data_IF_239737862795
#
_entry.id   IF_239737862795
#
_cell.length_a   1.000
_cell.length_b   1.000
_cell.length_c   1.000
_cell.angle_alpha   90.00
_cell.angle_beta   90.00
_cell.angle_gamma   90.00
#
_symmetry.space_group_name_H-M   'P 1'
#
loop_
_entity.id
_entity.type
_entity.pdbx_description
1 polymer ?
#
# COMPACT_ATOMS: atom_id res chain seq x y z
N UNK A 1 2.69 -6.79 2.47
CA UNK A 1 2.35 -6.78 0.71
C UNK A 1 1.58 -8.52 0.95
N UNK A 2 0.15 -8.37 -0.19
CA UNK A 2 -0.60 -9.72 0.31
C UNK A 2 -0.33 -10.46 -1.24
N UNK A 3 0.36 -10.26 -2.18
CA UNK A 3 1.00 -10.88 -3.11
C UNK A 3 0.89 -12.88 -2.81
N UNK A 4 0.97 -13.62 -2.00
CA UNK A 4 0.82 -14.66 -1.27
C UNK A 4 -0.90 -14.97 -1.72
N UNK A 5 -1.92 -14.17 -1.05
CA UNK A 5 -3.53 -14.36 -1.39
C UNK A 5 -3.69 -14.23 -2.66
N UNK A 6 -2.98 -12.70 -3.61
CA UNK A 6 -3.95 -12.62 -4.94
C UNK A 6 -3.32 -13.98 -5.58
N UNK A 7 -1.69 -14.24 -5.81
CA UNK A 7 -2.14 -15.63 -6.59
C UNK A 7 -3.11 -17.09 -5.85
N UNK A 8 -3.08 -17.17 -4.50
CA UNK A 8 -4.68 -17.99 -4.31
C UNK A 8 -6.02 -17.18 -5.07
N UNK A 9 -6.06 -16.21 -4.87
CA UNK A 9 -7.56 -15.90 -5.47
C UNK A 9 -7.42 -16.34 -7.41
N UNK A 10 -6.14 -16.16 -8.07
CA UNK A 10 -6.53 -16.38 -9.32
C UNK A 10 -5.99 -17.94 -9.73
N UNK A 11 -5.62 -18.87 -8.52
CA UNK A 11 -5.31 -20.07 -8.44
C UNK A 11 -6.92 -20.70 -8.36
N UNK A 12 -7.47 -19.94 -7.91
CA UNK A 12 -8.86 -20.51 -7.73
C UNK A 12 -9.77 -20.26 -8.60
N UNK A 13 -9.35 -19.77 -9.69
CA UNK A 13 -10.22 -19.33 -11.15
C UNK A 13 -9.68 -20.68 -12.31
N UNK A 14 -8.87 -21.34 -11.39
CA UNK A 14 -8.68 -22.99 -12.12
C UNK A 14 -7.10 -22.97 -11.83
N UNK A 15 -6.30 -23.93 -12.39
CA UNK A 15 -4.71 -24.01 -12.30
C UNK A 15 -4.40 -23.21 -13.28
N UNK A 16 -2.95 -22.57 -13.28
CA UNK A 16 -2.47 -21.67 -14.04
C UNK A 16 -1.26 -22.45 -14.09
N UNK A 17 -0.08 -21.69 -14.79
CA UNK A 17 1.35 -21.25 -15.01
C UNK A 17 1.71 -20.03 -14.57
N UNK A 18 2.76 -19.85 -13.70
CA UNK A 18 3.51 -18.77 -13.38
C UNK A 18 3.75 -17.44 -13.56
N UNK A 19 4.15 -17.43 -15.22
CA UNK A 19 4.13 -16.09 -16.08
C UNK A 19 2.69 -16.06 -16.26
N UNK A 20 1.68 -16.94 -16.80
CA UNK A 20 0.03 -16.01 -16.14
C UNK A 20 -0.58 -16.01 -15.07
N UNK A 21 0.24 -15.96 -13.77
CA UNK A 21 -0.58 -15.92 -12.91
C UNK A 21 0.16 -14.37 -12.87
N UNK A 22 1.39 -14.07 -13.40
CA UNK A 22 2.05 -12.39 -13.16
C UNK A 22 1.04 -11.47 -14.06
N UNK A 23 0.65 -11.98 -15.82
CA UNK A 23 0.05 -11.13 -16.67
C UNK A 23 -1.09 -11.25 -16.33
N UNK A 24 -2.22 -11.98 -15.32
CA UNK A 24 -3.19 -11.74 -15.20
C UNK A 24 -3.30 -10.30 -13.86
N UNK A 25 -2.16 -11.12 -13.39
CA UNK A 25 -2.34 -9.90 -11.53
C UNK A 25 -1.84 -8.41 -12.36
N UNK A 26 -0.69 -8.17 -13.25
CA UNK A 26 -0.69 -7.16 -14.24
C UNK A 26 -2.09 -6.23 -14.12
N UNK A 27 -2.23 -7.31 -15.73
CA UNK A 27 -3.75 -6.90 -16.15
C UNK A 27 -4.87 -6.44 -15.13
N UNK A 28 -4.84 -7.41 -14.45
CA UNK A 28 -6.10 -6.58 -13.46
C UNK A 28 -5.92 -5.64 -12.10
N UNK A 29 -5.06 -5.16 -12.62
CA UNK A 29 -4.37 -3.76 -11.33
C UNK A 29 -3.87 -3.02 -12.28
N UNK A 30 -4.15 -3.04 -13.87
CA UNK A 30 -4.08 -1.98 -15.36
C UNK A 30 -2.56 -1.68 -15.03
N UNK A 31 -1.28 -2.90 -14.78
CA UNK A 31 0.05 -2.79 -14.87
C UNK A 31 0.69 -1.85 -13.75
N UNK A 32 0.19 -1.06 -13.12
CA UNK A 32 0.38 -0.26 -11.94
C UNK A 32 1.23 -1.05 -10.87
N UNK A 33 1.01 -2.59 -10.78
CA UNK A 33 1.70 -2.59 -9.32
C UNK A 33 2.69 -3.93 -10.78
N UNK A 34 4.10 -3.95 -11.09
CA UNK A 34 4.20 -4.93 -11.88
C UNK A 34 5.18 -5.96 -10.74
N UNK A 35 4.64 -7.14 -11.28
CA UNK A 35 5.76 -8.42 -10.49
C UNK A 35 6.75 -8.95 -11.42
N UNK A 36 7.90 -9.19 -10.89
CA UNK A 36 9.15 -9.94 -10.72
C UNK A 36 8.94 -11.49 -11.10
N UNK A 37 9.03 -11.79 -12.20
CA UNK A 37 8.88 -13.15 -12.42
C UNK A 37 9.30 -14.45 -11.58
N UNK A 38 10.75 -13.98 -11.11
CA UNK A 38 11.38 -14.53 -9.69
C UNK A 38 10.34 -14.98 -8.60
N UNK A 39 9.79 -13.58 -8.18
CA UNK A 39 9.18 -13.70 -6.90
C UNK A 39 8.16 -14.00 -6.72
N UNK A 40 7.08 -14.13 -7.83
CA UNK A 40 6.02 -15.30 -8.38
C UNK A 40 6.49 -16.58 -8.23
N UNK A 41 7.70 -17.14 -8.74
CA UNK A 41 8.08 -17.98 -8.63
C UNK A 41 8.54 -18.94 -6.68
N UNK A 42 9.21 -17.67 -6.48
CA UNK A 42 9.50 -18.08 -4.78
C UNK A 42 8.36 -17.92 -4.17
N UNK A 43 7.26 -17.09 -4.43
CA UNK A 43 5.91 -17.02 -3.64
C UNK A 43 5.08 -18.44 -3.80
N UNK A 44 5.28 -18.65 -5.10
CA UNK A 44 4.40 -20.20 -5.35
C UNK A 44 5.28 -21.24 -4.89
N UNK A 45 6.14 -21.37 -4.95
CA UNK A 45 7.31 -22.43 -4.06
C UNK A 45 6.91 -22.35 -2.27
N UNK A 46 6.61 -21.38 -2.08
CA UNK A 46 6.44 -20.82 -0.51
C UNK A 46 4.81 -21.83 -0.04
N UNK A 47 3.96 -21.31 -1.03
CA UNK A 47 2.50 -21.42 -0.84
C UNK A 47 2.33 -23.04 -1.09
N UNK A 48 3.31 -23.87 -1.59
CA UNK A 48 3.51 -25.13 -2.14
C UNK A 48 3.85 -26.06 -1.10
N UNK A 49 5.00 -25.81 -0.32
CA UNK A 49 5.17 -25.95 0.97
C UNK A 49 4.76 -25.69 2.26
N UNK A 50 3.98 -24.74 2.16
CA UNK A 50 2.79 -24.48 3.15
C UNK A 50 1.25 -25.63 2.69
N UNK A 51 1.68 -26.07 1.91
CA UNK A 51 0.48 -26.60 1.15
C UNK A 51 -0.80 -26.05 0.78
N UNK A 52 -0.84 -24.51 0.31
CA UNK A 52 -1.85 -23.99 -0.08
C UNK A 52 -1.77 -23.92 -1.62
N UNK A 53 -1.03 -24.21 -2.27
CA UNK A 53 -0.97 -24.28 -3.52
C UNK A 53 -0.18 -25.86 -3.66
N UNK A 54 -0.52 -26.77 -4.87
CA UNK A 54 0.19 -28.03 -5.44
C UNK A 54 -0.41 -27.62 -6.76
N UNK A 55 1.38 -28.35 -7.38
CA UNK A 55 1.85 -28.27 -8.67
C UNK A 55 1.61 -30.00 -9.20
N UNK A 56 1.11 -30.40 -10.74
CA UNK A 56 0.94 -31.07 -11.30
C UNK A 56 2.01 -32.16 -11.33
N UNK A 57 2.96 -31.70 -10.84
CA UNK A 57 4.54 -33.19 -10.85
C UNK A 57 4.74 -33.37 -11.47
N UNK A 58 4.67 -33.21 -12.79
CA UNK A 58 4.83 -33.42 -14.74
C UNK A 58 6.11 -32.94 -14.95
N UNK A 59 6.75 -31.64 -14.31
CA UNK A 59 7.60 -30.81 -15.17
C UNK A 59 9.13 -31.23 -13.98
N UNK A 60 10.26 -31.50 -14.44
CA UNK A 60 11.45 -30.96 -14.11
C UNK A 60 11.18 -29.59 -13.91
N UNK A 61 12.14 -28.83 -12.82
CA UNK A 61 11.85 -27.42 -12.32
C UNK A 61 11.80 -26.72 -13.78
N UNK A 62 11.02 -25.94 -14.10
CA UNK A 62 10.83 -24.83 -15.20
C UNK A 62 10.12 -23.95 -15.26
N UNK A 63 9.43 -23.27 -16.37
CA UNK A 63 8.46 -22.27 -16.41
C UNK A 63 6.97 -23.18 -17.00
N UNK A 64 7.12 -24.36 -17.28
CA UNK A 64 5.98 -25.58 -17.65
C UNK A 64 5.21 -25.50 -16.39
N UNK A 65 5.60 -25.50 -15.08
CA UNK A 65 4.49 -25.85 -14.19
C UNK A 65 3.58 -25.32 -13.54
N UNK A 66 2.05 -26.10 -13.47
CA UNK A 66 1.14 -25.93 -13.53
C UNK A 66 0.39 -25.41 -11.61
N UNK A 67 0.11 -24.85 -11.21
CA UNK A 67 0.00 -24.92 -9.89
C UNK A 67 -2.06 -24.56 -10.42
N UNK A 68 -1.96 -25.77 -8.86
CA UNK A 68 -3.24 -25.26 -8.10
C UNK A 68 -3.82 -24.65 -6.91
N UNK A 69 -4.86 -24.42 -6.52
CA UNK A 69 -5.08 -23.95 -5.38
C UNK A 69 -5.84 -25.47 -4.71
N UNK A 70 -5.33 -25.68 -2.97
CA UNK A 70 -5.32 -26.50 -2.28
C UNK A 70 -6.63 -26.18 -1.59
N UNK A 71 -7.52 -27.13 -1.00
CA UNK A 71 -8.62 -26.96 0.26
C UNK A 71 -8.27 -26.09 0.90
N UNK A 72 -7.21 -26.26 1.48
CA UNK A 72 -6.44 -25.52 2.78
C UNK A 72 -6.37 -23.97 2.15
N UNK A 73 -5.81 -23.73 0.79
CA UNK A 73 -5.12 -22.70 0.22
C UNK A 73 -6.56 -21.64 0.29
N UNK A 74 -7.60 -22.37 -0.21
CA UNK A 74 -8.96 -21.59 -0.17
C UNK A 74 -9.57 -21.35 0.96
N UNK A 75 -9.26 -22.01 2.19
CA UNK A 75 -9.52 -21.73 3.44
C UNK A 75 -8.76 -20.51 3.55
N UNK A 76 -7.55 -20.31 3.06
CA UNK A 76 -6.73 -19.54 3.88
C UNK A 76 -7.10 -17.97 3.34
N UNK A 77 -7.10 -18.22 1.64
CA UNK A 77 -7.97 -17.23 1.03
C UNK A 77 -9.13 -16.14 2.20
N UNK A 78 -10.13 -17.30 2.03
CA UNK A 78 -11.21 -17.03 2.80
C UNK A 78 -11.21 -15.93 4.10
N UNK A 79 -10.04 -16.55 4.64
CA UNK A 79 -10.03 -15.97 6.04
C UNK A 79 -9.52 -14.95 5.97
N UNK A 80 -8.70 -14.92 4.93
CA UNK A 80 -7.62 -13.52 4.62
C UNK A 80 -8.66 -12.53 4.39
N UNK A 81 -9.55 -12.76 3.19
CA UNK A 81 -10.20 -11.48 2.92
C UNK A 81 -11.18 -11.06 3.99
N UNK A 82 -11.68 -11.76 4.61
CA UNK A 82 -12.27 -11.53 6.29
C UNK A 82 -11.98 -10.76 7.51
N UNK A 83 -10.37 -10.71 7.32
CA UNK A 83 -9.99 -10.09 7.95
C UNK A 83 -9.15 -8.70 7.96
N UNK A 84 -9.18 -8.21 9.00
CA UNK A 84 -9.36 -6.33 8.89
C UNK A 84 -7.58 -6.20 8.51
N UNK A 85 -7.19 -5.35 7.91
CA UNK A 85 -5.40 -5.43 7.60
C UNK A 85 -5.14 -4.97 8.77
N UNK A 86 -3.82 -5.21 9.69
CA UNK A 86 -3.46 -4.49 11.30
C UNK A 86 -3.04 -3.00 10.77
N UNK A 87 -3.84 -1.75 10.98
CA UNK A 87 -3.57 -0.05 11.23
C UNK A 87 -3.30 0.28 12.01
N UNK A 88 -2.76 -0.77 13.25
CA UNK A 88 -2.43 0.05 14.58
C UNK A 88 -0.90 0.78 14.83
N UNK A 89 0.47 0.34 13.19
CA UNK A 89 1.64 1.35 13.32
C UNK A 89 1.35 1.91 12.13
N UNK A 90 1.18 3.21 12.31
CA UNK A 90 1.37 4.15 11.42
C UNK A 90 2.22 3.96 10.40
N UNK A 91 2.88 4.07 9.16
CA UNK A 91 4.06 3.82 8.04
C UNK A 91 4.81 4.87 8.72
N UNK A 92 6.38 4.88 8.55
CA UNK A 92 7.22 6.09 8.76
C UNK A 92 6.51 6.31 7.30
N UNK A 93 6.24 7.64 7.02
CA UNK A 93 6.14 8.84 6.06
C UNK A 93 7.04 9.70 5.53
N UNK A 94 7.89 9.49 4.79
CA UNK A 94 9.01 10.20 4.22
C UNK A 94 8.15 11.47 4.17
N UNK A 95 7.40 11.87 3.88
CA UNK A 95 6.75 13.57 3.67
C UNK A 95 6.35 13.93 5.08
N UNK A 96 5.79 13.16 5.97
CA UNK A 96 5.90 13.81 7.43
C UNK A 96 6.83 13.87 7.61
N UNK A 97 8.28 13.04 7.48
CA UNK A 97 9.32 13.12 8.26
C UNK A 97 10.18 15.15 7.77
N UNK A 98 9.66 15.31 6.30
CA UNK A 98 10.27 16.12 5.39
C UNK A 98 9.74 17.96 6.06
N UNK A 99 8.15 17.42 6.64
CA UNK A 99 7.60 18.25 7.09
C UNK A 99 7.97 18.95 8.81
N UNK A 100 7.93 17.65 9.26
CA UNK A 100 8.85 17.76 10.55
C UNK A 100 10.16 18.44 10.78
N UNK A 101 11.15 17.98 10.10
CA UNK A 101 12.58 18.44 10.06
C UNK A 101 12.01 19.90 9.33
N UNK A 102 11.68 20.23 8.06
CA UNK A 102 11.21 21.72 7.74
C UNK A 102 10.86 22.69 8.83
N UNK A 103 10.02 22.22 9.61
CA UNK A 103 9.20 22.90 11.12
C UNK A 103 10.42 23.32 12.07
N UNK A 104 11.75 22.71 11.88
CA UNK A 104 12.97 22.23 12.82
C UNK A 104 14.06 23.26 12.65
N UNK A 105 14.36 22.89 11.50
CA UNK A 105 15.85 23.36 10.51
C UNK A 105 16.07 25.07 10.45
N UNK A 106 16.94 25.96 11.36
CA UNK A 106 16.58 27.36 11.14
C UNK A 106 17.06 27.91 10.03
N UNK A 107 16.24 29.05 9.28
CA UNK A 107 16.32 29.30 8.34
C UNK A 107 15.67 28.56 6.89
N UNK A 108 14.58 27.11 6.74
CA UNK A 108 13.79 26.61 6.51
C UNK A 108 12.42 27.24 6.52
N UNK A 109 11.88 27.73 5.32
CA UNK A 109 10.76 27.92 5.22
C UNK A 109 9.42 26.75 5.08
N UNK A 110 9.38 26.29 6.12
CA UNK A 110 8.38 24.68 6.07
C UNK A 110 6.66 25.23 5.62
N UNK A 111 6.47 26.63 5.06
CA UNK A 111 5.16 27.07 3.92
C UNK A 111 6.25 26.41 2.78
N UNK A 112 7.40 27.11 2.39
CA UNK A 112 7.57 26.58 0.80
C UNK A 112 7.27 25.20 0.75
N UNK A 113 8.73 24.41 1.84
CA UNK A 113 8.36 23.18 1.61
C UNK A 113 6.85 22.37 1.47
N UNK A 114 6.11 22.82 2.36
CA UNK A 114 4.42 21.75 2.04
C UNK A 114 4.00 22.55 0.34
N UNK A 115 4.54 23.91 0.26
CA UNK A 115 3.69 24.33 -1.04
C UNK A 115 4.44 23.31 -2.20
N UNK A 116 5.78 23.25 -2.35
CA UNK A 116 6.03 22.07 -3.35
C UNK A 116 5.68 20.63 -3.18
N UNK A 117 5.37 20.20 -2.45
CA UNK A 117 5.04 19.05 -2.27
C UNK A 117 3.31 18.88 -2.40
N UNK A 118 2.58 19.66 -2.23
CA UNK A 118 1.26 20.10 -2.34
C UNK A 118 1.09 19.89 -3.93
N UNK A 119 1.98 21.14 -4.56
CA UNK A 119 1.90 21.19 -6.18
C UNK A 119 2.09 19.83 -6.68
N UNK A 120 3.30 18.82 -6.27
CA UNK A 120 3.34 17.89 -6.77
C UNK A 120 2.63 16.87 -6.64
N UNK A 121 1.69 16.85 -5.90
CA UNK A 121 0.86 16.39 -5.43
C UNK A 121 -0.46 16.54 -6.46
N UNK A 122 -0.92 17.44 -6.62
CA UNK A 122 -1.93 17.93 -7.17
C UNK A 122 -1.76 17.68 -9.13
N UNK A 123 -0.74 17.60 -9.16
CA UNK A 123 0.00 16.92 -10.73
C UNK A 123 0.04 15.82 -10.96
N UNK A 124 0.43 14.91 -9.70
CA UNK A 124 -0.12 13.35 -9.67
C UNK A 124 -1.52 13.27 -9.56
N UNK A 125 -2.23 13.86 -8.95
CA UNK A 125 -4.12 13.48 -8.25
C UNK A 125 -4.68 13.94 -10.34
N UNK A 126 -3.85 14.91 -11.17
CA UNK A 126 -4.21 14.98 -12.08
C UNK A 126 -3.66 13.86 -13.65
N UNK A 127 -2.84 13.68 -13.09
CA UNK A 127 -2.34 12.29 -14.16
C UNK A 127 -3.47 11.06 -13.89
N UNK A 128 -3.72 10.67 -12.43
CA UNK A 128 -4.63 9.75 -12.01
C UNK A 128 -6.31 10.03 -12.72
N UNK A 129 -6.26 10.66 -12.28
CA UNK A 129 -7.81 11.72 -12.94
C UNK A 129 -7.79 11.41 -14.39
N UNK A 130 -7.20 11.66 -15.79
CA UNK A 130 -7.08 11.73 -16.98
C UNK A 130 -7.11 9.85 -17.11
N UNK A 131 -6.24 8.85 -16.17
CA UNK A 131 -6.08 7.79 -16.19
C UNK A 131 -7.64 6.88 -15.96
N UNK A 132 -8.57 7.65 -14.84
CA UNK A 132 -10.07 7.51 -14.68
C UNK A 132 -10.74 7.68 -15.88
N UNK A 133 -10.48 8.78 -16.53
CA UNK A 133 -11.54 9.15 -17.38
C UNK A 133 -11.54 7.95 -18.91
N UNK A 134 -10.01 7.71 -18.83
CA UNK A 134 -9.64 6.91 -20.09
C UNK A 134 -9.64 5.51 -19.28
N UNK A 135 -8.46 5.04 -19.77
CA UNK A 135 -8.21 3.33 -20.03
C UNK A 135 -8.73 2.68 -18.44
N UNK A 136 -9.02 3.62 -17.21
CA UNK A 136 -9.86 3.00 -16.38
C UNK A 136 -11.55 2.89 -16.32
N UNK A 137 -11.99 3.13 -17.58
CA UNK A 137 -13.62 3.93 -17.40
C UNK A 137 -14.09 2.36 -17.53
N UNK A 138 -13.34 1.06 -18.54
CA UNK A 138 -14.42 0.28 -18.80
C UNK A 138 -13.41 -1.29 -17.85
N UNK A 139 -12.35 -0.83 -17.44
CA UNK A 139 -11.77 -1.57 -16.20
C UNK A 139 -11.77 -1.71 -14.91
N UNK A 140 -12.83 -2.42 -14.14
CA UNK A 140 -13.30 -2.27 -12.85
C UNK A 140 -11.74 -2.22 -11.75
N UNK A 141 -10.60 -3.51 -12.29
CA UNK A 141 -9.82 -3.73 -11.48
C UNK A 141 -8.73 -2.31 -11.41
N UNK A 142 -8.35 -1.64 -12.43
CA UNK A 142 -8.24 -0.23 -12.93
C UNK A 142 -8.50 0.79 -12.24
N UNK A 143 -10.05 0.45 -12.37
CA UNK A 143 -11.21 2.04 -11.69
C UNK A 143 -10.58 1.88 -10.20
N UNK A 144 -10.78 0.78 -9.92
CA UNK A 144 -10.84 0.35 -7.79
C UNK A 144 -9.37 0.81 -7.81
N UNK A 145 -7.61 0.54 -8.42
CA UNK A 145 -6.80 1.17 -7.83
C UNK A 145 -6.64 2.54 -8.31
N UNK A 146 -7.31 2.96 -9.26
CA UNK A 146 -7.34 4.87 -9.53
C UNK A 146 -8.26 5.35 -8.47
N UNK A 147 -9.21 5.05 -8.01
CA UNK A 147 -9.87 5.23 -7.00
C UNK A 147 -9.16 5.49 -5.63
N UNK A 148 -9.04 4.41 -5.18
CA UNK A 148 -7.91 3.88 -4.02
C UNK A 148 -6.60 5.47 -4.08
N UNK A 149 -5.94 5.46 -5.21
CA UNK A 149 -4.88 6.22 -5.17
C UNK A 149 -5.50 7.82 -5.22
N UNK A 150 -6.70 8.26 -5.84
CA UNK A 150 -7.03 9.66 -5.42
C UNK A 150 -7.09 9.66 -4.42
N UNK A 151 -8.35 8.88 -3.79
CA UNK A 151 -8.73 9.27 -1.98
C UNK A 151 -7.46 9.49 -1.29
N UNK A 152 -6.20 8.69 -1.09
CA UNK A 152 -4.72 8.84 -0.77
C UNK A 152 -4.40 9.87 -0.44
N UNK A 153 -4.31 10.38 -2.01
CA UNK A 153 -3.28 11.78 -2.53
C UNK A 153 -4.52 12.90 -1.85
N UNK A 154 -6.07 12.96 -2.27
CA UNK A 154 -6.50 13.78 -1.69
C UNK A 154 -6.39 14.51 0.11
N UNK A 155 -6.65 12.77 0.87
CA UNK A 155 -6.04 13.02 2.08
C UNK A 155 -4.73 13.24 2.46
N UNK A 156 -3.54 13.24 1.97
CA UNK A 156 -2.66 13.45 1.96
C UNK A 156 -2.40 15.00 1.60
N UNK A 157 -2.92 15.72 0.39
CA UNK A 157 -3.14 17.44 0.27
C UNK A 157 -4.16 17.93 1.57
N UNK A 158 -4.72 17.39 1.98
CA UNK A 158 -5.55 18.26 3.42
C UNK A 158 -4.78 17.44 4.53
N UNK A 159 -3.92 17.26 4.58
CA UNK A 159 -3.08 16.81 5.52
C UNK A 159 -2.07 18.53 5.96
N UNK A 160 -1.60 17.91 4.30
CA UNK A 160 -0.60 19.34 4.17
C UNK A 160 -1.26 21.11 4.91
N UNK A 161 -2.65 21.06 4.23
CA UNK A 161 -3.23 22.57 4.35
C UNK A 161 -3.23 22.38 5.91
N UNK A 162 -3.68 21.40 6.27
CA UNK A 162 -3.86 21.27 7.70
C UNK A 162 -2.75 21.56 8.67
N UNK A 163 -1.22 21.08 8.02
CA UNK A 163 -0.03 20.96 8.90
C UNK A 163 0.36 22.82 8.57
N UNK A 164 0.26 22.83 7.58
CA UNK A 164 0.54 24.65 7.35
C UNK A 164 -0.17 25.28 8.10
N UNK A 165 -1.27 25.15 7.90
CA UNK A 165 -2.60 26.60 9.04
C UNK A 165 -1.97 26.12 10.63
N UNK A 166 -1.22 24.65 11.18
CA UNK A 166 -0.92 24.53 12.37
C UNK A 166 0.43 24.93 12.70
N UNK A 167 1.04 25.19 11.56
CA UNK A 167 2.40 25.94 12.05
C UNK A 167 2.80 27.63 11.91
N UNK A 168 1.74 27.82 11.18
CA UNK A 168 1.49 29.28 10.83
C UNK A 168 0.97 29.85 12.17
N UNK A 169 -0.19 29.30 12.84
CA UNK A 169 -0.64 29.41 13.94
C UNK A 169 0.75 29.62 14.97
N UNK A 170 1.53 28.15 15.14
CA UNK A 170 2.84 28.53 15.84
C UNK A 170 3.49 29.52 15.84
N UNK A 171 3.59 29.93 14.80
CA UNK A 171 4.76 30.71 14.68
C UNK A 171 3.85 32.33 15.09
N UNK A 172 3.23 32.37 14.65
CA UNK A 172 1.91 33.98 15.29
C UNK A 172 1.54 33.98 16.23
N UNK A 173 1.61 32.85 17.81
CA UNK A 173 1.37 32.67 18.67
C UNK A 173 2.66 33.55 19.36
N UNK A 174 2.46 33.92 21.15
CA UNK A 174 3.59 34.78 22.04
C UNK A 174 4.56 33.76 22.00
N UNK A 175 5.97 34.18 22.00
CA UNK A 175 7.32 33.69 22.20
C UNK A 175 7.46 32.21 23.05
N UNK A 176 7.37 31.28 22.30
CA UNK A 176 7.62 30.02 23.26
C UNK A 176 8.12 29.85 24.27
N UNK A 177 7.82 29.68 26.11
CA UNK A 177 8.81 29.46 26.95
C UNK A 177 10.06 28.19 26.81
N UNK A 178 11.05 28.35 26.79
CA UNK A 178 12.28 27.30 26.69
C UNK A 178 11.69 25.70 26.89
N UNK A 179 11.85 24.99 26.18
CA UNK A 179 11.46 23.39 26.34
C UNK A 179 11.40 23.03 27.41
N UNK A 180 10.49 22.77 27.91
CA UNK A 180 9.65 21.80 28.81
C UNK A 180 10.78 20.41 28.81
N UNK A 181 11.12 19.57 29.61
CA UNK A 181 11.72 18.66 29.76
C UNK A 181 11.10 17.44 28.71
N UNK A 182 12.09 16.51 28.16
CA UNK A 182 11.30 15.61 27.45
C UNK A 182 10.14 15.03 27.58
N UNK A 183 9.00 14.75 26.69
CA UNK A 183 7.87 14.16 26.76
C UNK A 183 8.32 12.73 27.53
N UNK A 184 7.35 12.38 28.66
CA UNK A 184 7.22 11.01 28.67
C UNK A 184 6.88 9.82 27.18
N UNK A 185 7.29 8.92 26.88
CA UNK A 185 7.06 8.50 26.00
C UNK A 185 5.49 7.92 25.76
N UNK A 186 5.06 8.14 24.73
CA UNK A 186 3.96 7.73 24.05
C UNK A 186 3.05 6.51 24.47
N UNK A 187 2.11 6.52 25.35
CA UNK A 187 1.38 5.09 25.94
C UNK A 187 1.26 4.20 24.72
N UNK A 188 1.83 2.90 24.70
CA UNK A 188 2.05 1.84 23.65
C UNK A 188 -0.08 1.46 24.09
N UNK A 189 -0.54 1.80 22.64
CA UNK A 189 -2.00 0.85 22.77
C UNK A 189 -1.64 -0.15 23.02
N UNK A 190 -1.83 -0.45 24.62
CA UNK A 190 -2.47 -1.58 24.47
C UNK A 190 -3.22 -2.63 23.43
N UNK A 191 -2.59 -3.58 23.33
CA UNK A 191 -3.75 -4.44 22.00
C UNK A 191 -4.56 -4.76 23.11
N UNK A 192 -5.95 -4.22 22.36
CA UNK A 192 -7.18 -4.76 23.27
C UNK A 192 -7.57 -5.99 22.64
N UNK A 193 -7.21 -7.21 23.53
CA UNK A 193 -7.58 -8.41 23.75
C UNK A 193 -8.91 -9.07 23.03
N UNK A 194 -8.87 -9.16 21.70
CA UNK A 194 -10.10 -9.76 21.73
C UNK A 194 -10.30 -11.33 21.97
N UNK A 195 -11.00 -11.36 23.35
CA UNK A 195 -10.96 -12.49 23.88
C UNK A 195 -11.59 -13.15 22.70
N UNK A 196 -11.24 -14.40 22.51
CA UNK A 196 -12.48 -15.22 21.70
C UNK A 196 -13.47 -16.05 22.58
#
# INVERSE_FOLDING_TARGET
MSIPHVLLALLAEGPKYGLQLREEFEAGTGEVWPLNVGQVYKTLGRLERDGLAESDGTGQDGPQKRFRITPRGAAALAAWLRTPPDLTSPPRDELVMKVLVAARVPGTDAHEVIQAHRLYLLELMQQWTRLKEGEARDDLGLALVVDAELFRLDAVIRWLDAADARLRRAAAGPSRPAPAPAPAPVPQLRRLGVRR
#
